data_IF_400971907320
#
_entry.id   IF_400971907320
#
_cell.length_a   1.000
_cell.length_b   1.000
_cell.length_c   1.000
_cell.angle_alpha   90.00
_cell.angle_beta   90.00
_cell.angle_gamma   90.00
#
_symmetry.space_group_name_H-M   'P 1'
#
loop_
_entity.id
_entity.type
_entity.pdbx_description
1 polymer ?
#
# COMPACT_ATOMS: atom_id res chain seq x y z
N UNK A 1 -45.02 28.54 -48.84
CA UNK A 1 -44.89 28.85 -49.88
C UNK A 1 -43.48 29.14 -49.80
N UNK A 2 -42.56 28.41 -51.72
CA UNK A 2 -40.93 29.11 -51.69
C UNK A 2 -39.93 27.66 -50.96
N UNK A 3 -39.99 26.76 -52.21
CA UNK A 3 -39.17 26.36 -53.17
C UNK A 3 -38.23 25.51 -53.06
N UNK A 4 -38.12 24.19 -53.26
CA UNK A 4 -37.18 24.04 -53.77
C UNK A 4 -35.65 24.38 -54.36
N UNK A 5 -34.36 24.33 -54.45
CA UNK A 5 -33.25 24.29 -56.02
C UNK A 5 -32.87 22.83 -55.61
N UNK A 6 -33.23 21.83 -55.96
CA UNK A 6 -32.27 21.11 -56.81
C UNK A 6 -31.44 21.36 -57.40
N UNK A 7 -30.20 20.77 -57.42
CA UNK A 7 -28.71 21.18 -58.54
C UNK A 7 -28.30 19.25 -58.79
N UNK A 8 -29.18 18.86 -60.20
CA UNK A 8 -28.55 17.80 -60.59
C UNK A 8 -27.22 18.35 -61.46
N UNK A 9 -25.95 16.95 -61.05
CA UNK A 9 -24.66 17.37 -61.77
C UNK A 9 -24.56 15.68 -61.76
N UNK A 10 -24.54 15.40 -63.22
CA UNK A 10 -24.69 14.04 -63.56
C UNK A 10 -23.57 12.69 -63.26
N UNK A 11 -23.69 11.54 -63.14
CA UNK A 11 -22.36 10.83 -63.33
C UNK A 11 -22.32 10.37 -64.66
N UNK A 12 -21.13 10.46 -65.23
CA UNK A 12 -20.27 9.90 -66.03
C UNK A 12 -19.10 8.74 -65.46
N UNK A 13 -19.78 7.23 -65.48
CA UNK A 13 -18.86 6.32 -65.14
C UNK A 13 -17.68 6.41 -66.06
N UNK A 14 -16.65 6.37 -65.62
CA UNK A 14 -15.44 6.33 -66.27
C UNK A 14 -15.08 4.67 -66.31
N UNK A 15 -14.70 4.04 -67.85
CA UNK A 15 -14.17 2.91 -67.70
C UNK A 15 -12.58 2.34 -67.46
N UNK A 16 -12.61 0.94 -67.64
CA UNK A 16 -11.26 0.71 -67.02
C UNK A 16 -9.66 0.91 -68.29
N UNK A 17 -10.55 1.66 -69.40
CA UNK A 17 -9.97 1.73 -70.67
C UNK A 17 -9.41 3.32 -70.59
N UNK A 18 -10.23 4.06 -69.71
CA UNK A 18 -9.72 5.71 -69.46
C UNK A 18 -8.39 5.84 -68.71
N UNK A 19 -8.49 4.92 -67.79
CA UNK A 19 -7.31 5.15 -66.95
C UNK A 19 -6.02 4.90 -67.53
N UNK A 20 -6.00 3.81 -68.44
CA UNK A 20 -4.51 3.47 -69.43
C UNK A 20 -4.01 4.47 -70.38
N UNK A 21 -4.95 5.60 -70.73
CA UNK A 21 -4.54 6.54 -71.81
C UNK A 21 -3.60 7.93 -71.23
N UNK A 22 -3.75 8.21 -70.22
CA UNK A 22 -3.32 9.14 -69.49
C UNK A 22 -1.94 9.02 -68.78
N UNK A 23 -1.07 8.13 -69.23
CA UNK A 23 0.31 7.56 -68.65
C UNK A 23 1.58 7.67 -69.82
N UNK A 24 1.30 8.78 -70.18
CA UNK A 24 2.47 8.75 -71.47
C UNK A 24 2.68 10.27 -71.83
N UNK A 25 3.96 10.98 -71.41
CA UNK A 25 4.60 12.18 -71.54
C UNK A 25 4.72 13.25 -70.69
N UNK A 26 5.54 13.12 -69.29
CA UNK A 26 6.54 13.93 -69.07
C UNK A 26 7.69 12.95 -68.54
N UNK A 27 8.61 12.69 -68.80
CA UNK A 27 10.01 12.66 -68.67
C UNK A 27 10.56 13.63 -67.92
N UNK A 28 10.22 14.23 -66.57
CA UNK A 28 11.06 15.10 -65.63
C UNK A 28 12.32 13.83 -64.83
N UNK A 29 13.42 13.86 -65.43
CA UNK A 29 14.24 13.47 -64.96
C UNK A 29 14.27 13.76 -63.17
N UNK A 30 14.01 13.96 -62.26
CA UNK A 30 14.25 13.98 -61.10
C UNK A 30 15.38 13.22 -60.25
N UNK A 31 16.55 13.34 -59.83
CA UNK A 31 17.41 12.45 -59.68
C UNK A 31 16.85 12.29 -58.27
N UNK A 32 16.55 10.96 -58.28
CA UNK A 32 16.11 10.30 -56.91
C UNK A 32 17.28 9.85 -56.03
N UNK A 33 18.31 10.85 -55.39
CA UNK A 33 19.35 10.44 -54.72
C UNK A 33 18.74 9.51 -53.79
N UNK A 34 19.53 8.16 -53.15
CA UNK A 34 18.98 7.34 -52.24
C UNK A 34 18.73 8.20 -50.79
N UNK A 35 17.34 8.16 -51.18
CA UNK A 35 17.06 8.00 -49.92
C UNK A 35 17.19 6.98 -48.55
N UNK A 36 18.78 7.88 -48.02
CA UNK A 36 18.82 7.36 -46.48
C UNK A 36 17.94 7.18 -45.80
N UNK A 37 17.41 6.27 -45.35
CA UNK A 37 16.38 6.23 -44.32
C UNK A 37 16.98 5.63 -43.23
N UNK A 38 17.68 7.21 -42.58
CA UNK A 38 18.51 6.43 -41.15
C UNK A 38 17.57 6.02 -40.48
N UNK A 39 17.72 4.48 -39.77
CA UNK A 39 16.53 4.39 -38.95
C UNK A 39 16.86 5.06 -37.85
N UNK A 40 15.53 5.70 -37.37
CA UNK A 40 15.04 6.82 -36.11
C UNK A 40 16.22 5.59 -35.21
N UNK A 41 17.59 5.85 -34.83
CA UNK A 41 18.06 5.13 -33.40
C UNK A 41 16.60 5.56 -32.61
N UNK A 42 16.13 4.46 -32.21
CA UNK A 42 15.74 3.88 -31.36
C UNK A 42 16.37 4.80 -29.93
N UNK A 43 15.61 6.30 -29.26
CA UNK A 43 15.97 6.39 -27.96
C UNK A 43 16.44 5.81 -27.02
N UNK A 44 17.50 5.55 -26.72
CA UNK A 44 18.54 4.72 -25.14
C UNK A 44 17.81 5.51 -24.22
N UNK A 45 17.30 4.45 -22.90
CA UNK A 45 16.76 5.17 -21.72
C UNK A 45 18.02 5.60 -21.19
N UNK A 46 17.64 6.79 -20.44
CA UNK A 46 18.32 8.03 -20.27
C UNK A 46 17.97 8.61 -18.74
N UNK A 47 18.23 8.66 -17.68
CA UNK A 47 18.06 9.71 -16.35
C UNK A 47 17.84 10.88 -16.89
N UNK A 48 18.46 11.61 -17.17
CA UNK A 48 18.42 13.14 -17.62
C UNK A 48 17.94 13.37 -18.10
N UNK A 49 16.58 12.93 -18.84
CA UNK A 49 15.84 12.91 -20.00
C UNK A 49 14.92 14.27 -19.82
N UNK A 50 14.94 14.27 -18.28
CA UNK A 50 13.88 15.29 -18.04
C UNK A 50 14.55 16.46 -16.89
N UNK A 51 15.92 16.45 -17.27
CA UNK A 51 16.41 17.60 -16.42
C UNK A 51 15.95 19.03 -16.14
N UNK A 52 16.00 19.01 -15.24
CA UNK A 52 15.69 20.63 -14.93
C UNK A 52 14.57 20.57 -14.70
N UNK A 53 13.44 19.63 -14.57
CA UNK A 53 12.48 19.57 -14.07
C UNK A 53 12.17 19.73 -12.90
N UNK A 54 11.21 19.53 -11.69
CA UNK A 54 10.53 19.69 -10.93
C UNK A 54 9.63 19.05 -10.31
N UNK A 55 9.12 17.90 -9.38
CA UNK A 55 8.82 17.06 -8.90
C UNK A 55 8.35 17.09 -7.13
N UNK A 56 6.91 17.31 -6.89
CA UNK A 56 6.53 17.46 -6.09
C UNK A 56 5.83 16.49 -5.40
N UNK A 57 5.82 15.41 -4.45
CA UNK A 57 5.57 14.26 -3.76
C UNK A 57 5.00 14.64 -2.33
N UNK A 58 3.62 13.73 -2.48
CA UNK A 58 3.05 13.97 -0.78
C UNK A 58 3.28 12.23 -0.64
N UNK A 59 3.84 12.63 0.75
CA UNK A 59 4.32 10.88 1.28
C UNK A 59 3.89 10.90 2.39
N UNK A 60 3.40 9.59 3.05
CA UNK A 60 2.70 9.15 4.23
C UNK A 60 3.64 9.14 5.11
N UNK A 61 3.87 9.27 6.44
CA UNK A 61 4.73 9.06 7.13
C UNK A 61 4.89 7.00 7.49
N UNK A 62 6.08 6.90 7.22
CA UNK A 62 6.16 5.64 7.60
C UNK A 62 7.60 4.83 7.45
N UNK A 63 8.37 4.23 7.71
CA UNK A 63 9.93 3.91 7.57
C UNK A 63 10.53 3.69 6.61
N UNK A 64 9.42 3.11 5.59
CA UNK A 64 10.33 3.10 3.86
C UNK A 64 10.26 4.39 3.98
N UNK A 65 9.56 5.63 3.78
CA UNK A 65 9.44 7.02 3.41
C UNK A 65 10.64 7.47 4.20
N UNK A 66 10.85 7.63 5.70
CA UNK A 66 11.94 7.56 6.23
C UNK A 66 13.37 7.66 5.74
N UNK A 67 13.36 6.08 5.13
CA UNK A 67 14.76 5.57 4.52
C UNK A 67 14.77 6.62 3.11
N UNK A 68 13.55 5.92 2.20
CA UNK A 68 13.52 6.80 1.40
C UNK A 68 14.26 7.99 0.96
N UNK A 69 13.67 9.03 1.58
CA UNK A 69 14.12 10.73 1.48
C UNK A 69 15.70 11.11 1.71
N UNK A 70 15.84 10.02 2.55
CA UNK A 70 17.42 10.23 2.91
C UNK A 70 18.24 10.34 1.83
N UNK A 71 17.91 9.63 1.23
CA UNK A 71 18.88 9.13 -0.62
C UNK A 71 18.22 10.07 -1.52
N UNK A 72 17.36 11.30 -1.67
CA UNK A 72 16.82 11.86 -2.79
C UNK A 72 18.18 12.55 -3.22
N UNK A 73 18.76 12.89 -2.40
CA UNK A 73 19.70 13.52 -3.24
C UNK A 73 20.51 12.93 -4.28
N UNK A 74 20.92 11.55 -4.24
CA UNK A 74 21.50 10.75 -5.58
C UNK A 74 20.15 10.77 -6.35
N UNK A 75 18.71 10.40 -6.62
CA UNK A 75 18.42 10.99 -7.44
C UNK A 75 18.09 11.71 -8.35
N UNK A 76 18.30 13.14 -7.52
CA UNK A 76 18.50 14.57 -8.01
C UNK A 76 19.92 14.16 -8.66
N UNK A 77 20.85 13.98 -8.39
CA UNK A 77 22.15 14.37 -9.02
C UNK A 77 21.97 12.86 -10.10
N UNK A 78 21.47 11.92 -10.35
CA UNK A 78 21.34 11.17 -11.60
C UNK A 78 20.28 11.74 -12.66
N UNK A 79 19.42 12.43 -12.11
CA UNK A 79 18.49 12.16 -12.69
C UNK A 79 18.71 14.01 -13.58
N UNK A 80 18.94 15.18 -12.89
CA UNK A 80 19.31 16.37 -12.41
C UNK A 80 17.77 17.18 -12.68
N UNK A 81 16.69 16.00 -11.81
CA UNK A 81 14.99 16.68 -11.78
C UNK A 81 15.33 16.98 -9.97
N UNK A 82 14.46 17.88 -9.52
CA UNK A 82 14.69 18.50 -8.14
C UNK A 82 13.13 17.96 -7.70
N UNK A 83 13.33 17.63 -6.52
CA UNK A 83 12.04 16.31 -5.61
C UNK A 83 12.22 17.62 -4.64
N UNK A 84 10.85 18.20 -4.48
CA UNK A 84 10.00 18.45 -3.26
C UNK A 84 9.16 17.78 -2.61
N UNK A 85 8.72 17.42 -1.34
CA UNK A 85 8.29 16.80 -1.09
C UNK A 85 7.35 17.13 0.25
N UNK A 86 6.26 16.62 1.21
CA UNK A 86 5.64 16.74 1.98
C UNK A 86 5.16 15.49 2.81
N UNK A 87 6.23 15.35 4.07
CA UNK A 87 5.25 13.88 4.92
C UNK A 87 4.20 14.38 5.72
N UNK A 88 3.43 13.88 5.76
CA UNK A 88 2.29 13.69 6.72
C UNK A 88 1.60 12.50 7.76
N UNK A 89 1.06 12.72 8.26
CA UNK A 89 0.27 11.55 8.82
C UNK A 89 -0.33 10.88 8.32
N UNK A 90 -1.03 9.75 7.80
CA UNK A 90 -1.51 9.12 7.73
C UNK A 90 -3.04 9.73 6.98
N UNK A 91 -4.00 10.05 7.90
CA UNK A 91 -4.96 10.50 8.09
C UNK A 91 -5.18 11.86 7.29
N UNK A 92 -3.91 13.03 7.47
CA UNK A 92 -4.17 14.04 6.88
C UNK A 92 -3.67 14.20 5.72
N UNK A 93 -2.87 13.49 4.99
CA UNK A 93 -2.31 12.92 3.89
C UNK A 93 -3.22 12.80 3.46
N UNK A 94 -3.98 11.62 3.47
CA UNK A 94 -5.00 11.27 2.48
C UNK A 94 -6.35 12.16 2.53
N UNK A 95 -6.42 13.43 3.37
CA UNK A 95 -7.16 14.47 3.56
C UNK A 95 -6.98 15.14 2.27
N UNK A 96 -5.53 15.52 2.01
CA UNK A 96 -4.88 16.70 1.49
C UNK A 96 -4.71 15.74 -0.16
N UNK A 97 -4.70 14.49 -0.31
CA UNK A 97 -4.71 14.26 -1.53
C UNK A 97 -5.85 14.38 -2.05
N UNK A 98 -7.07 13.70 -1.39
CA UNK A 98 -8.66 13.70 -1.62
C UNK A 98 -8.81 15.55 -2.28
N UNK A 99 -8.68 15.88 -1.55
CA UNK A 99 -8.95 17.63 -1.81
C UNK A 99 -8.30 17.90 -3.22
N UNK A 100 -6.99 17.46 -2.90
CA UNK A 100 -5.76 18.25 -4.28
C UNK A 100 -6.84 17.69 -5.79
N UNK A 101 -7.19 16.15 -5.26
CA UNK A 101 -7.32 15.50 -6.88
C UNK A 101 -8.79 15.23 -6.72
N UNK A 102 -10.08 16.09 -6.08
CA UNK A 102 -11.10 16.48 -6.42
C UNK A 102 -11.05 17.86 -7.13
N UNK A 103 -10.35 18.78 -7.23
CA UNK A 103 -9.91 20.36 -7.20
C UNK A 103 -9.00 19.78 -8.53
N UNK A 104 -8.53 18.92 -9.16
CA UNK A 104 -7.96 18.94 -10.36
C UNK A 104 -6.57 19.71 -10.20
N UNK A 105 -6.36 20.51 -9.55
CA UNK A 105 -5.07 21.20 -9.51
C UNK A 105 -3.92 20.86 -10.33
N UNK A 106 -3.29 19.76 -10.10
CA UNK A 106 -2.29 19.42 -10.76
C UNK A 106 -0.59 19.53 -9.80
N UNK A 107 -0.95 19.88 -8.48
CA UNK A 107 0.26 19.85 -7.59
C UNK A 107 0.64 19.25 -6.98
N UNK A 108 0.30 17.59 -7.23
CA UNK A 108 0.72 16.60 -6.77
C UNK A 108 0.91 15.70 -8.07
N UNK A 109 2.57 15.78 -8.16
CA UNK A 109 3.23 14.97 -9.28
C UNK A 109 3.14 13.01 -8.89
N UNK A 110 3.47 12.54 -7.84
CA UNK A 110 3.10 11.39 -7.30
C UNK A 110 3.20 11.19 -6.00
N UNK A 111 2.56 10.07 -5.66
CA UNK A 111 2.57 10.18 -3.86
C UNK A 111 2.55 8.92 -3.51
N UNK A 112 2.42 8.48 -2.68
CA UNK A 112 2.90 7.64 -1.56
C UNK A 112 1.44 6.76 -1.41
N UNK A 113 0.83 6.04 -1.84
CA UNK A 113 -0.55 5.79 -1.82
C UNK A 113 -0.52 4.14 -0.90
N UNK A 114 -1.75 4.20 -0.10
CA UNK A 114 -1.72 3.10 0.52
C UNK A 114 -3.13 2.17 0.38
N UNK A 115 -2.54 1.29 -0.78
CA UNK A 115 -3.91 0.16 -1.75
C UNK A 115 -4.59 -0.18 -1.27
N UNK A 116 -4.62 -0.59 0.36
CA UNK A 116 -5.68 -1.40 0.81
C UNK A 116 -6.98 -0.29 1.19
N UNK A 117 -6.39 0.86 1.36
CA UNK A 117 -7.41 1.95 1.27
C UNK A 117 -7.61 2.92 0.06
N UNK A 118 -6.63 3.00 -0.59
CA UNK A 118 -7.15 4.04 -1.63
C UNK A 118 -7.79 3.59 -3.29
N UNK A 119 -7.23 2.45 -3.17
CA UNK A 119 -7.29 1.75 -4.95
C UNK A 119 -8.33 1.98 -5.20
N UNK A 120 -9.55 1.28 -4.91
CA UNK A 120 -10.35 1.51 -5.87
C UNK A 120 -11.25 2.73 -5.82
N UNK A 121 -11.34 3.73 -4.75
CA UNK A 121 -11.66 5.26 -4.86
C UNK A 121 -10.64 5.87 -6.07
N UNK A 122 -9.61 5.94 -5.56
CA UNK A 122 -8.62 6.51 -6.48
C UNK A 122 -9.03 6.18 -8.09
N UNK A 123 -9.39 5.18 -8.39
CA UNK A 123 -9.61 3.86 -9.65
C UNK A 123 -10.73 4.73 -10.37
N UNK A 124 -11.69 4.72 -9.55
CA UNK A 124 -12.79 4.95 -9.93
C UNK A 124 -12.91 6.40 -10.25
N UNK A 125 -12.39 7.64 -9.30
CA UNK A 125 -12.18 8.18 -9.78
C UNK A 125 -11.36 9.11 -10.98
N UNK A 126 -10.87 8.05 -11.59
CA UNK A 126 -9.97 8.41 -12.83
C UNK A 126 -8.37 9.49 -11.95
N UNK A 127 -7.90 8.83 -10.35
CA UNK A 127 -6.58 9.77 -10.18
C UNK A 127 -5.54 8.95 -10.63
N UNK A 128 -5.46 7.72 -10.77
CA UNK A 128 -4.40 6.99 -11.01
C UNK A 128 -3.80 7.39 -12.30
N UNK A 129 -2.62 8.11 -12.62
CA UNK A 129 -2.12 8.13 -13.98
C UNK A 129 -1.53 6.63 -14.11
N UNK A 130 -2.07 5.56 -15.14
CA UNK A 130 -1.55 4.17 -15.65
C UNK A 130 -0.22 4.02 -16.05
N UNK A 131 0.67 2.77 -15.41
CA UNK A 131 1.27 2.90 -15.79
C UNK A 131 1.56 1.97 -16.89
N UNK A 132 1.34 1.00 -17.34
CA UNK A 132 1.37 0.02 -18.71
C UNK A 132 2.37 1.08 -19.53
N UNK A 133 2.04 1.50 -19.92
CA UNK A 133 2.67 2.21 -21.05
C UNK A 133 4.09 2.41 -21.17
N UNK A 134 4.29 2.89 -19.47
CA UNK A 134 5.54 3.47 -19.04
C UNK A 134 6.40 2.20 -18.98
N UNK A 135 5.65 1.40 -18.26
CA UNK A 135 6.69 -0.08 -18.31
C UNK A 135 6.83 -0.47 -20.03
N UNK A 136 5.72 -0.56 -20.64
CA UNK A 136 6.21 -0.71 -21.68
C UNK A 136 7.22 0.05 -22.46
N UNK A 137 7.33 0.84 -22.60
CA UNK A 137 8.22 1.77 -23.01
C UNK A 137 9.58 1.70 -22.32
N UNK A 138 10.44 1.28 -23.60
CA UNK A 138 11.92 1.01 -23.46
C UNK A 138 12.96 2.51 -23.09
N UNK A 139 12.39 3.74 -23.40
CA UNK A 139 12.82 4.63 -23.15
C UNK A 139 12.74 5.61 -22.17
N UNK A 140 11.66 5.25 -21.55
CA UNK A 140 10.95 5.39 -20.16
C UNK A 140 11.78 4.05 -19.55
N UNK A 141 11.47 3.00 -19.22
CA UNK A 141 11.51 2.06 -18.32
C UNK A 141 13.13 1.85 -18.52
N UNK A 142 14.10 1.67 -16.89
CA UNK A 142 15.86 1.48 -17.01
C UNK A 142 15.38 -0.09 -17.20
N UNK A 143 16.73 -0.77 -18.08
CA UNK A 143 16.95 -2.03 -18.46
C UNK A 143 16.93 -2.97 -17.70
N UNK A 144 17.23 -2.36 -16.28
CA UNK A 144 17.42 -3.53 -15.41
C UNK A 144 16.18 -3.29 -14.17
N UNK A 145 15.23 -2.42 -14.86
CA UNK A 145 14.08 -2.29 -13.79
C UNK A 145 13.30 -3.70 -13.39
N UNK A 146 13.63 -4.68 -14.05
CA UNK A 146 12.59 -5.73 -14.32
C UNK A 146 11.06 -5.73 -13.04
N UNK A 147 10.04 -5.81 -13.86
CA UNK A 147 8.60 -5.51 -13.26
C UNK A 147 8.36 -6.59 -12.53
N UNK A 148 8.94 -8.03 -13.26
CA UNK A 148 8.67 -9.56 -12.77
C UNK A 148 9.00 -9.65 -11.53
N UNK A 149 10.13 -9.39 -10.94
CA UNK A 149 10.98 -9.28 -9.86
C UNK A 149 9.88 -8.59 -8.22
N UNK A 150 8.52 -8.17 -8.94
CA UNK A 150 7.91 -7.92 -7.80
C UNK A 150 7.19 -9.08 -7.04
N UNK A 151 6.82 -9.48 -6.24
CA UNK A 151 5.68 -10.34 -5.92
C UNK A 151 4.52 -10.71 -6.24
N UNK A 152 4.06 -11.83 -6.69
CA UNK A 152 2.70 -11.62 -6.97
C UNK A 152 1.51 -11.38 -6.65
N UNK A 153 1.31 -11.74 -5.14
CA UNK A 153 0.80 -10.80 -4.26
C UNK A 153 1.10 -8.77 -4.64
N UNK A 154 1.92 -8.03 -4.57
CA UNK A 154 2.35 -6.72 -4.89
C UNK A 154 1.79 -6.11 -5.85
N UNK A 155 2.06 -7.41 -6.72
CA UNK A 155 1.74 -7.02 -8.58
C UNK A 155 0.18 -6.75 -8.43
N UNK A 156 -0.60 -7.61 -7.87
CA UNK A 156 -1.92 -8.07 -7.98
C UNK A 156 -2.51 -6.98 -7.09
N UNK A 157 -2.14 -6.44 -6.11
CA UNK A 157 -2.49 -4.92 -5.15
C UNK A 157 -2.55 -3.92 -5.97
N UNK A 158 -1.67 -3.62 -6.71
CA UNK A 158 -1.54 -2.26 -7.83
C UNK A 158 -2.23 -2.81 -8.89
N UNK A 159 -2.84 -3.50 -9.03
CA UNK A 159 -3.30 -3.53 -10.66
C UNK A 159 -4.92 -3.88 -10.56
N UNK A 160 -5.60 -3.11 -11.45
CA UNK A 160 -7.15 -2.95 -11.48
C UNK A 160 -7.50 -3.95 -12.10
N UNK A 161 -9.24 -3.96 -11.70
CA UNK A 161 -10.21 -4.77 -12.53
C UNK A 161 -10.04 -4.47 -14.35
N UNK A 162 -9.51 -3.52 -14.67
CA UNK A 162 -9.34 -3.32 -16.28
C UNK A 162 -8.11 -3.35 -16.90
N UNK A 163 -6.68 -4.64 -15.52
CA UNK A 163 -5.81 -4.71 -15.91
C UNK A 163 -4.97 -3.34 -16.02
N UNK A 164 -4.93 -2.04 -15.40
CA UNK A 164 -4.38 -0.92 -15.49
C UNK A 164 -3.66 -1.11 -14.28
N UNK A 165 -2.03 -0.57 -14.16
CA UNK A 165 -1.38 -1.01 -12.95
C UNK A 165 -1.14 0.67 -12.96
N UNK A 166 -1.78 0.44 -11.08
CA UNK A 166 -1.86 1.84 -10.43
C UNK A 166 -0.52 2.39 -9.92
N UNK A 167 0.38 1.49 -9.78
CA UNK A 167 1.36 1.87 -8.86
C UNK A 167 2.69 1.10 -9.06
N UNK A 168 3.70 1.33 -8.81
CA UNK A 168 4.99 0.49 -8.18
C UNK A 168 4.89 0.66 -7.05
N UNK A 169 4.86 -1.02 -6.47
CA UNK A 169 4.84 -1.24 -5.08
C UNK A 169 6.05 -1.11 -4.39
N UNK A 170 5.98 -0.49 -3.22
CA UNK A 170 6.58 0.05 -2.31
C UNK A 170 6.96 -1.21 -0.79
N UNK A 171 6.11 -1.85 -0.56
CA UNK A 171 6.21 -2.66 0.36
C UNK A 171 5.34 -3.79 0.69
N UNK A 172 5.52 -4.80 1.08
CA UNK A 172 4.00 -5.25 1.27
C UNK A 172 4.30 -5.79 2.89
N UNK A 173 3.30 -4.98 4.32
CA UNK A 173 3.55 -5.09 5.47
C UNK A 173 2.34 -6.16 6.10
N UNK A 174 2.71 -7.33 6.16
CA UNK A 174 2.27 -8.52 6.90
C UNK A 174 2.23 -7.53 8.28
N UNK A 175 1.19 -8.31 9.09
CA UNK A 175 1.11 -8.12 10.36
C UNK A 175 2.02 -9.32 10.93
N UNK A 176 2.59 -8.82 12.47
CA UNK A 176 3.37 -10.18 12.72
C UNK A 176 2.87 -9.66 14.72
N UNK A 177 3.40 -10.48 15.30
CA UNK A 177 3.65 -10.65 16.83
C UNK A 177 4.70 -10.25 17.34
N UNK A 178 5.00 -8.74 18.26
CA UNK A 178 5.92 -8.32 18.94
C UNK A 178 5.98 -8.73 20.66
N UNK A 179 6.85 -9.66 20.64
CA UNK A 179 7.00 -9.67 22.04
C UNK A 179 8.72 -9.29 23.08
N UNK A 180 7.96 -9.24 24.60
CA UNK A 180 9.89 -8.81 25.05
C UNK A 180 10.14 -10.25 25.08
N UNK A 181 11.18 -10.91 24.31
CA UNK A 181 11.94 -11.97 23.88
C UNK A 181 12.90 -12.01 25.48
N UNK A 182 13.18 -11.03 26.02
CA UNK A 182 13.95 -11.18 27.23
C UNK A 182 12.90 -11.85 28.59
N UNK A 183 12.01 -11.61 28.37
CA UNK A 183 10.67 -11.83 29.60
C UNK A 183 10.21 -13.51 29.08
N UNK A 184 10.41 -13.43 28.24
CA UNK A 184 9.81 -14.67 27.54
C UNK A 184 10.87 -15.96 28.00
N UNK A 185 12.29 -15.73 27.38
CA UNK A 185 13.59 -16.85 28.39
C UNK A 185 13.52 -16.66 29.75
N UNK A 186 12.99 -15.69 30.48
CA UNK A 186 13.20 -15.78 31.97
C UNK A 186 12.10 -16.70 32.39
N UNK A 187 10.88 -16.67 31.86
CA UNK A 187 9.99 -18.01 31.99
C UNK A 187 9.79 -19.06 31.50
N UNK A 188 10.70 -19.23 30.55
CA UNK A 188 10.68 -20.60 29.97
C UNK A 188 9.75 -20.27 28.99
N UNK A 189 9.28 -19.57 28.40
CA UNK A 189 7.91 -19.43 27.53
C UNK A 189 8.42 -19.79 25.94
N UNK A 190 7.23 -20.15 25.13
CA UNK A 190 7.38 -19.65 23.44
C UNK A 190 6.53 -18.60 22.50
N UNK A 191 6.82 -17.92 21.83
CA UNK A 191 5.30 -17.54 21.40
C UNK A 191 4.32 -17.86 21.55
N UNK A 192 3.10 -17.06 21.37
CA UNK A 192 1.95 -18.44 21.95
C UNK A 192 1.59 -18.30 19.93
N UNK A 193 1.21 -19.69 20.13
CA UNK A 193 -0.12 -20.61 19.11
C UNK A 193 -1.29 -19.78 18.51
N UNK A 194 -1.64 -19.71 19.60
CA UNK A 194 -2.98 -19.54 19.45
C UNK A 194 -3.77 -18.15 20.29
N UNK A 195 -4.71 -17.80 19.69
CA UNK A 195 -5.91 -16.52 20.39
C UNK A 195 -5.57 -16.75 21.92
N UNK A 196 -5.75 -17.59 22.41
CA UNK A 196 -6.53 -18.20 23.80
C UNK A 196 -4.60 -18.12 24.58
N UNK A 197 -3.87 -18.67 23.92
CA UNK A 197 -2.12 -18.82 24.63
C UNK A 197 -1.81 -17.26 24.67
N UNK A 198 -2.19 -16.19 23.60
CA UNK A 198 -1.97 -15.03 23.88
C UNK A 198 -2.40 -14.02 24.78
N UNK A 199 -4.13 -14.48 24.90
CA UNK A 199 -4.60 -13.80 26.00
C UNK A 199 -4.40 -14.45 27.45
N UNK A 200 -3.43 -15.45 27.29
CA UNK A 200 -3.36 -15.64 28.77
C UNK A 200 -1.56 -15.34 29.15
N UNK A 201 -1.24 -14.99 28.29
CA UNK A 201 0.43 -14.92 28.31
C UNK A 201 0.42 -12.98 28.17
N UNK A 202 -0.69 -12.52 27.76
CA UNK A 202 -1.07 -11.15 27.73
C UNK A 202 -1.08 -10.87 29.50
N UNK A 203 -1.78 -11.59 30.04
CA UNK A 203 -2.74 -11.66 32.00
C UNK A 203 -1.52 -12.04 32.09
N UNK A 204 -0.46 -12.85 32.23
CA UNK A 204 0.22 -13.08 33.54
C UNK A 204 1.42 -12.10 32.93
N UNK A 205 1.65 -11.42 31.88
CA UNK A 205 2.83 -10.23 32.30
C UNK A 205 2.21 -9.36 32.03
N UNK A 206 0.82 -8.83 33.01
CA UNK A 206 0.29 -7.41 33.05
C UNK A 206 0.05 -7.62 34.55
N UNK A 207 1.21 -6.49 35.04
CA UNK A 207 1.24 -6.31 36.42
C UNK A 207 1.49 -4.75 36.25
N UNK A 208 0.40 -3.71 36.31
CA UNK A 208 0.03 -2.33 36.48
C UNK A 208 0.88 -1.36 37.77
N UNK A 209 1.51 -1.04 37.70
CA UNK A 209 2.27 0.33 37.16
C UNK A 209 3.53 -0.04 35.85
N UNK A 210 3.91 -1.20 36.27
CA UNK A 210 4.80 -1.84 35.89
C UNK A 210 5.19 -2.31 34.48
N UNK A 211 4.31 -3.11 34.29
CA UNK A 211 3.79 -4.05 32.77
C UNK A 211 2.49 -4.01 32.33
N UNK A 212 2.04 -3.45 30.93
CA UNK A 212 1.27 -3.84 30.95
C UNK A 212 1.05 -5.24 29.67
N UNK A 213 0.25 -5.91 29.39
CA UNK A 213 0.15 -7.27 29.17
C UNK A 213 0.19 -7.20 27.39
N UNK A 214 -0.69 -6.12 27.08
CA UNK A 214 -0.82 -6.40 25.35
C UNK A 214 -1.16 -4.65 24.89
N UNK A 215 -1.32 -4.32 23.90
CA UNK A 215 -1.21 -2.97 23.12
C UNK A 215 -1.34 -3.85 21.82
N UNK A 216 -2.49 -2.75 21.38
CA UNK A 216 -2.85 -2.67 19.56
C UNK A 216 -3.18 -1.18 19.51
N UNK A 217 -3.90 -0.94 18.10
CA UNK A 217 -4.30 -0.09 17.97
C UNK A 217 -5.80 0.89 18.19
N UNK A 218 -5.98 1.12 19.51
CA UNK A 218 -7.29 1.68 19.65
C UNK A 218 -8.03 3.01 19.05
N UNK A 219 -7.59 3.90 18.45
CA UNK A 219 -7.67 4.97 18.20
C UNK A 219 -8.84 4.92 16.27
N UNK A 220 -9.88 5.22 16.49
CA UNK A 220 -10.87 5.32 15.39
C UNK A 220 -9.99 5.65 14.05
N UNK A 221 -10.45 4.74 12.80
CA UNK A 221 -9.60 4.51 11.48
C UNK A 221 -8.48 3.88 11.40
N UNK A 222 -7.54 4.17 12.79
CA UNK A 222 -6.34 3.07 12.85
C UNK A 222 -6.40 1.84 13.38
N UNK A 223 -7.35 1.67 14.21
CA UNK A 223 -7.93 0.37 14.99
C UNK A 223 -8.85 -0.66 13.47
N UNK A 224 -8.94 -0.10 12.53
CA UNK A 224 -9.57 -1.62 12.01
C UNK A 224 -8.64 -1.56 10.98
N UNK A 225 -7.48 -1.56 11.17
CA UNK A 225 -5.98 -2.10 10.57
C UNK A 225 -6.14 -3.52 11.31
N UNK A 226 -5.04 -3.32 12.35
CA UNK A 226 -5.03 -4.96 13.78
C UNK A 226 -6.76 -5.47 13.55
N UNK A 227 -7.60 -4.92 13.55
CA UNK A 227 -9.23 -5.64 13.79
C UNK A 227 -8.88 -6.61 12.40
N UNK A 228 -8.76 -6.51 11.55
CA UNK A 228 -8.47 -7.60 10.44
C UNK A 228 -8.47 -9.11 10.86
N UNK A 229 -7.12 -9.02 11.74
CA UNK A 229 -6.43 -10.20 12.17
C UNK A 229 -7.45 -10.89 12.97
N UNK A 230 -8.04 -10.69 14.20
CA UNK A 230 -9.05 -10.73 14.88
C UNK A 230 -10.69 -11.17 14.02
N UNK A 231 -11.25 -10.60 13.20
CA UNK A 231 -12.19 -10.85 12.54
C UNK A 231 -11.85 -12.18 11.71
N UNK A 232 -11.09 -12.24 10.94
CA UNK A 232 -10.98 -13.52 10.09
C UNK A 232 -10.31 -15.08 11.41
N UNK A 233 -9.60 -14.67 12.39
CA UNK A 233 -9.02 -15.71 13.25
C UNK A 233 -10.56 -15.74 13.97
N UNK A 234 -12.17 -15.26 14.02
CA UNK A 234 -13.05 -15.24 14.13
C UNK A 234 -13.89 -16.18 13.45
N UNK A 235 -12.99 -16.45 12.01
CA UNK A 235 -14.49 -16.77 11.03
C UNK A 235 -15.15 -15.67 10.32
N UNK A 236 -15.15 -14.39 10.96
CA UNK A 236 -15.83 -13.55 10.02
C UNK A 236 -15.33 -13.13 8.54
N UNK A 237 -16.34 -12.39 8.12
CA UNK A 237 -16.10 -12.27 6.81
C UNK A 237 -16.84 -10.63 6.92
N UNK A 238 -15.92 -9.11 5.63
CA UNK A 238 -16.91 -7.77 5.52
C UNK A 238 -17.88 -8.18 5.13
N UNK A 239 -17.63 -8.73 3.54
CA UNK A 239 -19.16 -9.20 2.79
C UNK A 239 -19.37 -10.35 2.74
N UNK A 240 -21.15 -10.45 2.58
CA UNK A 240 -21.72 -11.71 1.89
C UNK A 240 -21.34 -12.03 0.69
N UNK A 241 -21.64 -12.97 -0.17
CA UNK A 241 -21.23 -13.27 -1.49
C UNK A 241 -22.09 -12.92 -2.41
N UNK A 242 -23.08 -12.02 -2.04
CA UNK A 242 -23.65 -11.06 -2.52
C UNK A 242 -23.69 -9.41 -2.60
N UNK A 243 -22.87 -9.22 -2.17
CA UNK A 243 -21.67 -8.05 -1.67
C UNK A 243 -22.44 -7.29 -0.22
N UNK A 244 -23.07 -8.05 0.04
CA UNK A 244 -24.10 -7.35 1.34
C UNK A 244 -22.92 -7.49 2.88
N UNK A 245 -23.15 -5.95 3.48
CA UNK A 245 -22.50 -6.17 5.22
C UNK A 245 -22.86 -7.78 5.65
N UNK A 246 -21.35 -7.88 5.70
CA UNK A 246 -21.41 -9.63 6.83
C UNK A 246 -21.29 -9.34 8.29
N UNK A 247 -21.04 -8.26 8.64
CA UNK A 247 -20.98 -7.55 9.95
C UNK A 247 -21.62 -8.34 11.30
N UNK A 248 -23.01 -8.20 11.16
CA UNK A 248 -23.98 -8.22 11.85
C UNK A 248 -24.18 -9.75 12.43
N UNK A 249 -23.39 -10.82 12.67
CA UNK A 249 -22.66 -12.31 12.36
C UNK A 249 -22.25 -12.26 14.09
N UNK A 250 -22.43 -13.56 14.53
CA UNK A 250 -21.51 -13.88 15.80
C UNK A 250 -19.71 -14.02 15.98
N UNK A 251 -19.66 -14.16 14.76
CA UNK A 251 -18.24 -14.00 14.71
C UNK A 251 -17.69 -12.79 14.90
N UNK A 252 -18.27 -11.39 14.57
CA UNK A 252 -17.94 -10.50 14.37
C UNK A 252 -18.39 -9.98 16.33
N UNK A 253 -19.69 -10.58 16.94
CA UNK A 253 -19.60 -10.40 18.11
C UNK A 253 -18.60 -10.39 18.80
N UNK A 254 -17.95 -12.14 18.88
CA UNK A 254 -17.02 -12.61 19.21
C UNK A 254 -15.72 -12.53 19.24
N UNK A 255 -14.91 -11.39 17.89
CA UNK A 255 -13.96 -10.58 17.55
C UNK A 255 -14.20 -8.94 18.16
N UNK A 256 -15.46 -8.16 18.62
CA UNK A 256 -15.36 -7.52 19.45
C UNK A 256 -15.42 -7.78 20.89
N UNK A 257 -15.84 -8.37 21.40
CA UNK A 257 -15.28 -8.88 23.14
C UNK A 257 -13.84 -9.10 23.39
N UNK A 258 -13.46 -10.39 22.37
CA UNK A 258 -12.18 -10.41 22.57
C UNK A 258 -11.10 -9.09 21.80
N UNK A 259 -11.10 -8.57 21.31
CA UNK A 259 -9.94 -7.06 20.60
C UNK A 259 -10.26 -6.04 21.76
N UNK A 260 -11.56 -5.49 22.09
CA UNK A 260 -11.93 -4.90 23.16
C UNK A 260 -11.76 -4.95 24.51
N UNK A 261 -11.59 -6.74 24.54
CA UNK A 261 -11.50 -6.98 26.15
C UNK A 261 -9.99 -7.13 26.72
N UNK A 262 -9.16 -7.28 25.19
CA UNK A 262 -7.96 -7.25 25.70
C UNK A 262 -6.96 -5.53 25.64
N UNK A 263 -7.60 -5.28 25.12
CA UNK A 263 -7.23 -3.72 24.90
C UNK A 263 -7.71 -3.40 26.35
N UNK A 264 -9.04 -3.14 27.02
CA UNK A 264 -9.48 -2.67 27.99
C UNK A 264 -8.87 -3.66 29.66
N UNK A 265 -8.89 -4.80 29.47
CA UNK A 265 -8.06 -5.84 30.72
C UNK A 265 -6.09 -5.20 30.95
N UNK A 266 -5.71 -5.44 29.49
CA UNK A 266 -4.38 -6.06 29.47
C UNK A 266 -3.54 -4.41 28.92
N UNK A 267 -4.27 -3.12 28.01
CA UNK A 267 -4.01 -2.05 27.41
C UNK A 267 -3.43 -1.09 28.57
N UNK A 268 -2.33 -0.11 28.00
CA UNK A 268 -2.16 1.27 29.02
C UNK A 268 -3.45 1.80 29.18
N UNK A 269 -3.34 2.71 30.04
CA UNK A 269 -4.48 3.40 30.18
C UNK A 269 -4.20 4.73 28.75
N UNK A 270 -5.48 4.93 28.18
CA UNK A 270 -5.69 6.03 27.34
C UNK A 270 -5.35 5.03 25.88
N UNK A 271 -4.92 3.47 25.95
CA UNK A 271 -5.05 3.26 24.84
C UNK A 271 -6.40 3.20 23.57
N UNK A 272 -7.29 3.51 24.22
CA UNK A 272 -8.50 3.94 23.40
C UNK A 272 -8.17 5.11 22.50
N UNK A 273 -7.00 5.50 22.38
CA UNK A 273 -6.85 7.07 21.43
C UNK A 273 -5.54 6.60 20.96
N UNK A 274 -4.69 5.63 21.04
CA UNK A 274 -3.61 5.17 20.23
C UNK A 274 -3.92 4.43 18.35
N UNK A 275 -2.63 5.29 18.17
CA UNK A 275 -2.67 4.50 16.68
C UNK A 275 -1.07 3.64 17.06
N UNK A 276 -0.38 3.75 15.81
CA UNK A 276 0.32 2.96 15.62
C UNK A 276 1.75 3.36 16.14
N UNK A 277 1.56 4.62 16.49
CA UNK A 277 2.87 5.92 16.44
C UNK A 277 2.85 5.37 18.64
N UNK A 278 1.47 5.71 18.85
CA UNK A 278 1.80 5.79 20.70
C UNK A 278 1.91 4.12 20.61
N UNK A 279 1.21 2.86 20.06
CA UNK A 279 1.43 1.49 20.72
C UNK A 279 3.06 1.21 20.43
N UNK A 280 3.58 1.45 19.36
CA UNK A 280 5.28 1.42 19.06
C UNK A 280 5.79 1.98 20.10
N UNK A 281 5.25 3.16 20.64
CA UNK A 281 6.30 4.21 21.90
C UNK A 281 6.06 3.33 23.30
N UNK A 282 4.76 3.23 23.09
CA UNK A 282 4.36 1.73 24.59
C UNK A 282 5.29 0.91 24.64
N UNK A 283 5.45 -0.03 23.54
CA UNK A 283 6.24 -1.11 23.53
C UNK A 283 7.53 -0.70 24.00
N UNK A 284 8.50 0.59 22.56
CA UNK A 284 9.81 0.93 22.54
C UNK A 284 10.22 0.96 24.26
N UNK A 285 9.83 1.49 24.99
CA UNK A 285 9.66 2.13 26.45
C UNK A 285 10.04 1.26 27.49
N UNK A 286 9.41 0.26 27.06
CA UNK A 286 9.60 -1.67 28.01
C UNK A 286 8.10 -1.46 28.52
N UNK A 287 7.43 -0.75 28.58
CA UNK A 287 5.86 -0.34 29.35
C UNK A 287 4.85 -2.21 28.84
N UNK A 288 5.36 -2.00 27.82
CA UNK A 288 4.17 -3.35 27.01
C UNK A 288 4.65 -4.66 27.02
N UNK A 289 4.44 -5.78 27.38
CA UNK A 289 5.33 -7.17 27.14
C UNK A 289 4.86 -7.96 25.49
N UNK A 290 3.50 -7.65 24.95
CA UNK A 290 2.86 -8.14 24.03
C UNK A 290 2.46 -6.71 22.88
N UNK A 291 2.86 -6.97 22.12
CA UNK A 291 2.30 -6.05 20.84
C UNK A 291 2.16 -6.86 19.52
N UNK A 292 1.11 -6.22 18.36
CA UNK A 292 0.92 -6.63 17.16
C UNK A 292 0.46 -5.89 16.22
N UNK A 293 1.27 -5.87 15.18
CA UNK A 293 1.05 -4.59 13.79
C UNK A 293 1.91 -4.71 13.06
N UNK A 294 2.04 -4.22 11.91
CA UNK A 294 2.68 -4.24 10.58
C UNK A 294 4.71 -4.49 11.09
N UNK A 295 4.94 -5.88 10.69
CA UNK A 295 6.02 -5.50 10.91
C UNK A 295 7.30 -5.03 10.46
N UNK A 296 7.06 -3.99 9.54
CA UNK A 296 7.71 -2.99 9.21
C UNK A 296 7.99 -1.50 10.44
N UNK A 297 7.28 -1.50 10.92
CA UNK A 297 8.05 -0.91 12.28
C UNK A 297 8.81 -1.28 13.02
N UNK A 298 9.47 -2.67 13.31
CA UNK A 298 9.94 -3.16 13.79
C UNK A 298 11.58 -2.85 14.00
N UNK A 299 11.85 -2.04 12.60
CA UNK A 299 13.34 -1.34 12.71
C UNK A 299 13.47 -0.38 14.02
N UNK A 300 12.62 0.30 14.34
CA UNK A 300 12.41 1.38 15.51
C UNK A 300 12.76 0.70 16.94
N UNK A 301 11.69 -0.77 17.03
CA UNK A 301 12.74 -1.68 18.00
C UNK A 301 13.82 -2.05 18.75
N UNK A 302 14.88 -2.66 16.94
CA UNK A 302 16.03 -2.32 17.46
C UNK A 302 16.62 -1.05 17.29
N UNK A 303 16.72 0.25 17.38
CA UNK A 303 17.32 1.25 17.25
C UNK A 303 17.26 1.15 18.35
N UNK A 304 18.55 1.36 19.29
CA UNK A 304 18.93 1.72 20.33
C UNK A 304 18.97 3.06 20.78
N UNK A 305 18.81 4.20 19.74
CA UNK A 305 19.20 5.97 20.40
C UNK A 305 17.53 6.12 20.47
N UNK A 306 16.20 4.98 20.02
CA UNK A 306 14.79 4.54 20.09
C UNK A 306 14.22 4.27 21.18
N UNK A 307 14.81 2.95 21.60
CA UNK A 307 14.08 1.76 22.34
C UNK A 307 14.75 1.57 23.66
N UNK A 308 14.25 1.28 24.39
CA UNK A 308 14.93 1.01 25.63
C UNK A 308 14.87 -0.77 25.60
N UNK A 309 14.35 -1.21 24.80
CA UNK A 309 14.18 -2.88 24.48
C UNK A 309 14.94 -3.28 23.00
N UNK A 310 15.55 -2.23 22.71
CA UNK A 310 16.81 -2.98 21.47
C UNK A 310 17.46 -4.04 21.43
N UNK A 311 17.38 -5.24 20.91
CA UNK A 311 17.77 -6.72 21.24
C UNK A 311 17.33 -7.41 22.34
N UNK A 312 15.66 -7.06 23.01
CA UNK A 312 15.27 -7.37 23.90
C UNK A 312 13.96 -8.23 23.33
N UNK A 313 13.36 -7.81 21.70
CA UNK A 313 12.18 -7.89 21.10
C UNK A 313 12.60 -9.14 20.60
N UNK A 314 10.97 -10.56 20.14
CA UNK A 314 11.01 -11.81 19.69
C UNK A 314 10.08 -11.51 18.61
N UNK A 315 9.99 -12.10 17.82
CA UNK A 315 9.54 -11.61 16.20
C UNK A 315 9.12 -13.06 15.86
N UNK A 316 7.49 -12.81 16.16
CA UNK A 316 6.52 -14.29 15.11
C UNK A 316 5.26 -14.13 14.57
N UNK A 317 4.98 -14.89 13.88
CA UNK A 317 3.71 -15.70 13.28
C UNK A 317 2.60 -14.95 13.88
N UNK A 318 0.91 -14.27 13.76
CA UNK A 318 0.34 -14.17 14.89
C UNK A 318 0.09 -15.14 15.03
N UNK A 319 -0.87 -15.66 16.15
CA UNK A 319 -1.28 -16.67 16.82
C UNK A 319 -2.67 -17.09 15.97
N UNK A 320 -2.79 -18.24 15.76
CA UNK A 320 -4.09 -19.03 14.79
C UNK A 320 -5.11 -18.35 15.99
N UNK A 321 -5.98 -18.04 15.20
CA UNK A 321 -7.89 -17.75 15.86
C UNK A 321 -8.60 -19.36 15.80
N UNK A 322 -9.51 -19.30 16.09
CA UNK A 322 -9.91 -20.60 16.71
C UNK A 322 -10.79 -20.83 15.37
N UNK A 323 -10.81 -20.39 14.10
CA UNK A 323 -11.26 -20.54 12.49
C UNK A 323 -10.41 -20.61 11.59
N UNK A 324 -9.56 -19.74 11.76
CA UNK A 324 -8.64 -19.50 10.74
C UNK A 324 -7.36 -18.77 11.46
N UNK A 325 -6.13 -19.47 10.62
CA UNK A 325 -4.91 -18.65 11.03
C UNK A 325 -4.20 -17.89 9.80
N UNK A 326 -4.31 -16.35 9.66
CA UNK A 326 -3.77 -15.70 8.78
C UNK A 326 -3.14 -14.51 9.46
N UNK A 327 -2.22 -13.78 8.41
CA UNK A 327 -1.92 -12.46 8.68
C UNK A 327 -2.30 -11.73 8.24
N UNK A 328 -3.03 -10.38 8.53
CA UNK A 328 -3.50 -9.21 7.43
C UNK A 328 -2.17 -8.86 6.84
N UNK A 329 -2.52 -8.41 5.29
CA UNK A 329 -1.48 -7.60 4.79
C UNK A 329 -1.69 -6.78 4.10
N UNK A 330 -1.22 -5.24 3.85
CA UNK A 330 -1.42 -4.43 3.72
C UNK A 330 0.04 -4.36 2.47
N UNK A 331 -0.35 -3.80 1.27
CA UNK A 331 0.62 -3.19 0.37
C UNK A 331 0.34 -1.65 0.01
N UNK A 332 1.67 -1.05 0.26
CA UNK A 332 1.38 0.40 -0.43
C UNK A 332 2.41 0.71 -1.77
N UNK A 333 2.32 1.58 -2.32
CA UNK A 333 2.74 2.12 -3.44
C UNK A 333 3.02 3.34 -4.08
N UNK A 334 3.99 3.63 -4.70
CA UNK A 334 4.37 5.03 -5.37
C UNK A 334 3.45 4.89 -6.87
N UNK A 335 2.81 5.96 -6.73
CA UNK A 335 1.36 5.97 -7.56
C UNK A 335 2.13 7.77 -8.58
N UNK A 336 1.30 7.84 -9.75
CA UNK A 336 1.62 9.28 -10.20
C UNK A 336 0.15 9.89 -10.39
N UNK A 337 -0.34 10.96 -10.35
CA UNK A 337 -1.41 11.21 -10.29
C UNK A 337 -1.95 11.77 -11.47
N UNK A 338 -3.12 11.34 -12.61
CA UNK A 338 -3.80 11.53 -13.46
C UNK A 338 -3.59 13.10 -13.73
N UNK A 339 -3.48 13.72 -12.70
CA UNK A 339 -4.02 15.47 -12.71
C UNK A 339 -1.95 15.98 -13.27
N UNK A 340 -1.10 14.88 -12.83
CA UNK A 340 0.39 15.65 -13.27
C UNK A 340 0.73 16.12 -14.39
N UNK A 341 1.58 17.28 -14.40
CA UNK A 341 1.94 17.72 -16.05
C UNK A 341 3.17 17.37 -16.11
N UNK A 342 3.61 16.22 -15.31
CA UNK A 342 5.19 15.82 -14.84
C UNK A 342 5.58 14.09 -15.06
N UNK A 343 4.37 13.91 -15.56
CA UNK A 343 3.91 12.48 -15.57
C UNK A 343 5.52 11.32 -15.62
N UNK A 344 6.09 11.46 -16.82
CA UNK A 344 7.10 10.53 -16.99
C UNK A 344 8.27 10.97 -16.37
N UNK A 345 8.87 12.22 -16.01
CA UNK A 345 9.88 12.44 -14.96
C UNK A 345 9.37 11.96 -13.43
N UNK A 346 8.28 11.95 -13.08
CA UNK A 346 7.40 11.34 -11.88
C UNK A 346 7.62 9.65 -12.06
N UNK A 347 7.51 8.88 -13.35
CA UNK A 347 7.98 7.87 -13.70
C UNK A 347 9.36 7.41 -13.29
N UNK A 348 10.20 8.15 -13.88
CA UNK A 348 12.00 8.32 -13.22
C UNK A 348 11.98 8.35 -12.20
N UNK A 349 11.16 9.06 -11.48
CA UNK A 349 11.25 8.72 -9.98
C UNK A 349 10.81 7.61 -9.13
N UNK A 350 9.48 7.37 -9.61
CA UNK A 350 8.98 5.83 -8.91
C UNK A 350 9.81 4.57 -9.44
N UNK A 351 10.22 4.72 -10.30
CA UNK A 351 11.03 3.25 -10.63
C UNK A 351 12.67 3.63 -9.87
N UNK A 352 12.81 4.64 -9.67
CA UNK A 352 14.14 5.20 -8.86
C UNK A 352 13.68 4.41 -7.40
N UNK A 353 12.98 5.03 -6.80
CA UNK A 353 12.64 4.63 -5.40
C UNK A 353 12.83 3.01 -5.08
N UNK A 354 11.99 2.64 -6.71
CA UNK A 354 11.79 1.19 -5.82
C UNK A 354 12.56 0.13 -7.25
N UNK A 355 13.15 0.32 -7.15
CA UNK A 355 14.16 -0.23 -7.85
C UNK A 355 15.25 -1.47 -7.05
N UNK A 356 16.51 -2.71 -7.87
CA UNK A 356 16.31 -3.47 -6.76
C UNK A 356 18.03 -2.92 -5.81
N UNK A 357 18.11 -1.65 -6.20
CA UNK A 357 19.63 -1.10 -5.17
C UNK A 357 18.70 -0.58 -3.89
N UNK A 358 17.94 0.47 -4.35
CA UNK A 358 16.98 0.95 -3.35
C UNK A 358 16.44 -0.07 -2.32
N UNK A 359 15.86 -1.19 -2.94
CA UNK A 359 15.11 -2.46 -1.87
C UNK A 359 16.26 -2.85 -0.89
N UNK A 360 17.39 -2.91 -1.60
CA UNK A 360 18.69 -3.58 -1.00
C UNK A 360 18.65 -2.97 0.61
N UNK A 361 18.57 -1.36 -0.18
CA UNK A 361 18.64 -0.65 1.22
C UNK A 361 17.93 -0.39 2.54
N UNK A 362 16.49 -0.69 1.33
CA UNK A 362 15.29 -0.55 2.70
C UNK A 362 15.62 -1.98 3.60
N UNK A 363 15.68 -3.01 3.02
CA UNK A 363 15.80 -4.00 3.58
C UNK A 363 16.94 -4.30 4.70
N UNK A 364 18.35 -3.47 4.57
CA UNK A 364 19.30 -3.21 5.71
C UNK A 364 18.81 -2.06 6.52
N UNK A 365 17.66 -1.45 6.19
CA UNK A 365 17.17 -0.31 7.23
C UNK A 365 16.18 -1.10 7.93
N UNK A 366 16.19 -2.36 7.94
CA UNK A 366 15.03 -3.36 8.49
C UNK A 366 13.61 -3.17 8.17
N UNK A 367 13.20 -2.81 6.53
CA UNK A 367 11.76 -2.29 6.06
C UNK A 367 11.96 -3.18 5.13
N UNK A 368 10.76 -4.33 5.31
CA UNK A 368 10.66 -4.99 4.39
C UNK A 368 9.77 -4.87 2.71
N UNK A 369 9.93 -5.34 1.80
CA UNK A 369 10.05 -4.66 0.57
C UNK A 369 9.29 -5.81 -0.33
N UNK A 370 8.83 -4.92 -1.68
CA UNK A 370 7.84 -5.97 -2.15
C UNK A 370 8.37 -6.80 -3.48
N UNK A 371 10.08 -6.62 -3.83
CA UNK A 371 10.62 -7.18 -4.55
C UNK A 371 11.07 -8.87 -3.72
N UNK A 372 11.58 -9.58 -4.79
CA UNK A 372 12.07 -10.96 -4.47
C UNK A 372 13.73 -10.64 -4.37
N UNK A 373 14.13 -10.20 -5.66
CA UNK A 373 15.51 -10.41 -5.94
C UNK A 373 16.74 -10.24 -4.45
N UNK A 374 16.14 -8.56 -3.74
CA UNK A 374 16.94 -8.23 -2.43
C UNK A 374 16.94 -8.78 -1.23
N UNK A 375 15.80 -9.82 -1.25
CA UNK A 375 16.05 -10.65 0.26
C UNK A 375 16.85 -11.87 -0.58
N UNK A 376 17.10 -12.07 -1.62
CA UNK A 376 18.52 -12.46 -1.47
C UNK A 376 19.67 -11.69 -2.56
N UNK A 377 20.16 -11.05 -2.04
CA UNK A 377 21.17 -9.73 -2.15
C UNK A 377 21.84 -10.42 -0.87
N UNK A 378 23.73 -10.78 -1.63
CA UNK A 378 24.51 -11.13 -0.90
C UNK A 378 25.28 -9.53 0.31
N UNK A 379 24.46 -8.89 0.41
CA UNK A 379 25.07 -8.01 1.26
C UNK A 379 23.89 -8.08 2.60
N UNK A 380 22.89 -8.24 1.51
CA UNK A 380 21.67 -7.91 2.91
C UNK A 380 21.66 -9.49 3.95
N UNK A 381 22.19 -10.17 3.04
CA UNK A 381 22.41 -11.48 4.10
C UNK A 381 23.51 -11.78 4.76
N UNK A 382 24.72 -11.15 4.32
CA UNK A 382 26.00 -10.84 5.16
C UNK A 382 25.85 -9.61 6.35
N UNK A 383 24.80 -8.81 6.26
CA UNK A 383 24.38 -7.44 7.08
C UNK A 383 23.40 -7.27 7.30
N UNK A 384 22.62 -8.33 8.32
CA UNK A 384 21.50 -8.67 8.49
C UNK A 384 20.87 -7.41 9.56
N UNK A 385 20.37 -6.49 9.42
CA UNK A 385 19.79 -5.48 10.60
C UNK A 385 19.42 -6.04 11.97
N UNK A 386 18.46 -6.76 10.82
CA UNK A 386 16.96 -7.44 11.69
C UNK A 386 17.33 -8.75 12.54
N UNK A 387 17.15 -8.88 13.62
CA UNK A 387 17.36 -10.28 14.32
C UNK A 387 16.58 -11.72 13.17
N UNK A 388 16.94 -12.82 13.44
CA UNK A 388 16.48 -14.27 12.04
C UNK A 388 15.12 -13.91 12.12
N UNK A 389 14.93 -14.19 13.69
CA UNK A 389 13.03 -14.38 13.90
C UNK A 389 11.98 -13.01 13.19
N UNK A 390 13.13 -12.11 12.93
CA UNK A 390 12.20 -10.88 11.94
C UNK A 390 11.92 -11.49 10.93
N UNK A 391 12.93 -12.09 10.16
CA UNK A 391 12.71 -12.55 8.55
C UNK A 391 12.02 -13.61 8.49
N UNK A 392 12.17 -14.69 9.86
CA UNK A 392 11.30 -16.32 9.44
C UNK A 392 9.56 -15.54 9.73
N UNK A 393 9.35 -14.98 10.96
CA UNK A 393 7.91 -13.80 10.74
C UNK A 393 7.39 -13.61 9.80
N UNK A 394 8.54 -12.10 9.25
CA UNK A 394 7.92 -11.93 7.56
C UNK A 394 7.65 -12.89 6.17
N UNK A 395 8.10 -13.95 6.09
CA UNK A 395 8.39 -14.88 5.25
C UNK A 395 7.22 -15.74 5.79
N UNK A 396 6.99 -16.21 6.89
CA UNK A 396 6.22 -16.96 7.07
C UNK A 396 4.52 -16.78 6.99
N UNK A 397 4.58 -14.83 7.97
CA UNK A 397 3.42 -14.31 7.66
C UNK A 397 2.60 -14.16 6.69
N UNK A 398 3.69 -14.10 5.22
CA UNK A 398 3.10 -13.78 3.59
C UNK A 398 2.67 -14.78 3.34
N UNK A 399 2.75 -15.94 3.80
CA UNK A 399 2.40 -17.41 3.03
C UNK A 399 0.86 -17.57 3.81
N UNK A 400 0.15 -17.12 4.81
CA UNK A 400 -0.94 -16.93 5.53
C UNK A 400 -1.65 -15.66 5.08
N UNK A 401 -1.06 -15.01 4.34
CA UNK A 401 -1.53 -13.49 4.00
C UNK A 401 -2.67 -12.93 3.54
N UNK A 402 -3.46 -12.29 3.83
CA UNK A 402 -4.86 -12.18 3.55
C UNK A 402 -4.88 -10.62 3.65
N UNK A 403 -5.90 -9.99 2.26
CA UNK A 403 -5.90 -8.69 2.38
C UNK A 403 -6.80 -8.05 3.92
N UNK A 404 -6.42 -7.14 4.25
CA UNK A 404 -6.86 -6.46 6.17
C UNK A 404 -7.94 -5.96 5.70
N UNK A 405 -8.62 -5.45 4.64
CA UNK A 405 -9.89 -4.32 4.75
C UNK A 405 -10.59 -4.74 3.40
N UNK A 406 -12.15 -4.38 3.25
CA UNK A 406 -12.59 -4.68 2.23
C UNK A 406 -12.25 -3.84 1.09
N UNK A 407 -12.54 -4.85 -0.13
CA UNK A 407 -12.40 -4.36 -1.84
C UNK A 407 -13.48 -3.39 -1.36
N UNK A 408 -13.99 -2.16 -1.17
CA UNK A 408 -14.74 -1.79 -1.38
C UNK A 408 -14.04 0.17 -1.32
N UNK A 409 -14.93 0.89 -2.65
CA UNK A 409 -15.06 2.66 -3.32
C UNK A 409 -14.19 3.14 -1.72
N UNK A 410 -15.28 3.12 -1.00
CA UNK A 410 -14.94 3.69 0.18
C UNK A 410 -14.91 2.83 1.84
N UNK A 411 -12.96 2.81 1.68
CA UNK A 411 -12.81 2.01 2.76
C UNK A 411 -12.37 2.94 4.17
N UNK A 412 -12.33 4.07 3.90
CA UNK A 412 -12.28 5.11 5.04
C UNK A 412 -13.36 5.79 5.54
N UNK A 413 -14.13 5.59 4.97
CA UNK A 413 -15.70 5.44 5.63
C UNK A 413 -15.59 4.19 6.32
N UNK A 414 -15.70 3.22 5.87
CA UNK A 414 -15.67 1.99 6.44
C UNK A 414 -14.99 1.59 7.84
N UNK A 415 -13.66 2.43 7.64
CA UNK A 415 -12.61 2.31 9.06
C UNK A 415 -13.09 3.18 9.76
N UNK A 416 -13.80 4.67 9.74
CA UNK A 416 -14.72 5.41 10.72
C UNK A 416 -15.81 4.61 11.60
N UNK A 417 -16.49 3.74 10.74
CA UNK A 417 -17.75 2.85 11.00
C UNK A 417 -17.00 1.88 12.62
N UNK A 418 -16.28 1.01 11.87
CA UNK A 418 -16.13 -0.12 12.42
C UNK A 418 -15.15 0.71 13.46
N UNK A 419 -14.75 1.27 13.54
CA UNK A 419 -13.36 2.33 14.50
C UNK A 419 -14.22 3.03 15.38
N UNK A 420 -15.46 3.56 15.32
CA UNK A 420 -16.23 4.13 16.29
C UNK A 420 -16.31 2.82 17.00
N UNK A 421 -17.01 1.81 16.60
CA UNK A 421 -18.17 0.35 17.30
C UNK A 421 -16.94 -0.22 18.42
N UNK A 422 -15.68 -0.29 18.05
CA UNK A 422 -14.58 -0.72 18.54
C UNK A 422 -14.02 0.14 19.04
N UNK A 423 -13.89 2.07 19.57
CA UNK A 423 -13.81 2.34 20.35
C UNK A 423 -14.75 2.34 21.76
N UNK A 424 -16.07 2.22 21.29
CA UNK A 424 -17.78 1.99 21.90
C UNK A 424 -17.32 0.97 23.02
N UNK A 425 -16.63 -0.09 22.03
CA UNK A 425 -16.50 -1.35 23.22
C UNK A 425 -15.76 -1.11 24.13
N UNK A 426 -14.23 -0.67 23.92
CA UNK A 426 -13.30 -0.57 24.84
C UNK A 426 -13.41 -0.02 25.87
N UNK A 427 -14.58 1.24 25.84
CA UNK A 427 -15.09 2.29 26.78
C UNK A 427 -16.14 1.38 27.52
N UNK A 428 -16.80 0.34 27.22
CA UNK A 428 -17.80 -0.43 28.01
C UNK A 428 -18.83 -0.71 26.97
N UNK A 429 -19.14 -0.58 26.04
CA UNK A 429 -20.49 -0.50 25.34
C UNK A 429 -20.45 -2.06 25.13
N UNK A 430 -22.01 -3.10 24.83
CA UNK A 430 -21.87 -4.19 24.37
C UNK A 430 -21.68 -4.42 23.50
N UNK A 431 -21.15 -5.30 22.90
CA UNK A 431 -20.30 -5.62 21.63
C UNK A 431 -22.12 -6.09 20.45
N UNK A 432 -22.80 -6.42 21.05
CA UNK A 432 -23.57 -6.85 19.60
C UNK A 432 -24.36 -5.75 19.50
N UNK A 433 -24.48 -3.86 20.67
CA UNK A 433 -25.06 -3.10 19.74
C UNK A 433 -23.81 -2.15 19.11
N UNK A 434 -23.06 -2.46 19.47
CA UNK A 434 -22.28 -1.27 18.40
C UNK A 434 -21.66 -2.24 17.16
N UNK A 435 -21.81 -3.54 17.18
CA UNK A 435 -21.75 -4.19 15.83
C UNK A 435 -23.14 -4.27 14.91
N UNK A 436 -24.06 -4.27 15.40
CA UNK A 436 -25.60 -3.85 15.09
C UNK A 436 -25.81 -2.78 14.34
N UNK A 437 -25.12 -1.67 15.19
CA UNK A 437 -25.04 -0.41 14.63
C UNK A 437 -24.46 -0.15 13.44
N UNK A 438 -22.70 -0.28 13.89
CA UNK A 438 -21.66 -0.61 12.57
C UNK A 438 -22.35 -1.57 11.42
N UNK A 439 -23.07 -2.28 11.48
CA UNK A 439 -23.72 -3.00 10.26
C UNK A 439 -24.69 -2.16 9.42
N UNK A 440 -25.77 -1.75 10.08
CA UNK A 440 -26.39 -0.92 8.98
C UNK A 440 -25.48 0.28 8.63
N UNK A 441 -25.05 0.95 9.22
CA UNK A 441 -24.19 1.83 8.57
C UNK A 441 -23.52 1.53 7.43
N UNK A 442 -22.57 0.43 7.76
CA UNK A 442 -21.59 -0.12 6.62
C UNK A 442 -22.41 -0.45 5.25
N UNK A 443 -24.22 -1.17 5.56
CA UNK A 443 -24.77 -1.37 4.60
C UNK A 443 -25.46 -0.18 3.87
N UNK A 444 -25.35 0.85 4.69
CA UNK A 444 -25.86 2.11 3.86
C UNK A 444 -24.65 2.83 2.98
N UNK A 445 -23.51 2.80 3.48
CA UNK A 445 -22.41 2.97 2.70
C UNK A 445 -22.42 2.34 1.60
N UNK A 446 -22.13 0.76 1.37
CA UNK A 446 -22.68 -0.21 0.45
C UNK A 446 -23.36 0.31 -0.60
N UNK A 447 -24.83 0.35 0.13
CA UNK A 447 -25.86 0.59 -1.34
C UNK A 447 -25.81 2.25 -1.87
N UNK A 448 -24.97 2.91 -1.23
CA UNK A 448 -24.57 4.29 -1.54
C UNK A 448 -23.59 4.49 -2.37
N UNK A 449 -21.89 3.36 -2.07
CA UNK A 449 -21.00 3.41 -2.92
C UNK A 449 -20.94 2.46 -4.29
N UNK A 450 -21.40 1.21 -3.78
CA UNK A 450 -21.42 0.24 -4.97
C UNK A 450 -22.29 -0.28 -5.86
N UNK A 451 -22.83 0.82 -6.25
CA UNK A 451 -24.20 0.44 -7.28
C UNK A 451 -23.58 0.66 -8.27
#
# INVERSE_FOLDING_TARGET
MKQRRRISVGSQEMTRRDILRLGATAAVSAAVGPFVVTPARAQAFNWQRFKGKELFLLLYKHPFVDEMVKHLAEFESLSGIKVKYEVLPEVQGRQKFTVEMTAGTGGIDAWHASMHVEKRRAWKSGWFQPLNRFLEDKTLTAPDYDWNDFTAGARADVTQPDKSISGLPTFVDPFVLFYRKDLYQQKGWKPPRTMAELEDQAQKLHSPPGMYGFVARGLKNANATPWAYVIYGMGGAYLTADGKSALNTPPWVKAMDWYAGMLKRFGPPGVVNFNWYEASAAFMQGQVGIYYDGVNFANQFEDPSKSKIAGKVGYAVLPAGPAAHIAPTFTNAMSITAHSRNKEAAFLFIQWATNKKNFARELLAGVGVGRVSPWSDPDVKAKPKMPADWYTAYLESLKIGRAGLPEIIDVTQYRDIIGVAIQKAIEGAKSEAVIAQAHKEFQELLDKTEK
#
